data_IF_826183661394
#
_entry.id   IF_826183661394
#
_cell.length_a   1.000
_cell.length_b   1.000
_cell.length_c   1.000
_cell.angle_alpha   90.00
_cell.angle_beta   90.00
_cell.angle_gamma   90.00
#
_symmetry.space_group_name_H-M   'P 1'
#
loop_
_entity.id
_entity.type
_entity.pdbx_description
1 polymer ?
#
# COMPACT_ATOMS: atom_id res chain seq x y z
N UNK A 1 -10.34 -9.29 2.13
CA UNK A 1 -10.04 -10.03 3.48
C UNK A 1 -9.06 -9.42 4.09
N UNK A 2 -8.03 -9.26 3.69
CA UNK A 2 -6.75 -8.41 4.48
C UNK A 2 -7.05 -6.72 5.10
N UNK A 3 -8.67 -6.08 3.86
CA UNK A 3 -8.74 -4.78 4.60
C UNK A 3 -9.27 -5.20 6.02
N UNK A 4 -10.36 -5.75 5.91
CA UNK A 4 -11.11 -5.64 6.73
C UNK A 4 -10.49 -6.46 8.21
N UNK A 5 -9.04 -7.85 8.13
CA UNK A 5 -8.66 -7.90 9.16
C UNK A 5 -7.44 -6.88 9.54
N UNK A 6 -7.31 -6.17 8.88
CA UNK A 6 -6.07 -4.73 9.38
C UNK A 6 -7.37 -3.95 10.10
N UNK A 7 -8.57 -3.37 9.49
CA UNK A 7 -9.54 -2.57 9.98
C UNK A 7 -10.14 -3.46 11.80
N UNK A 8 -10.32 -4.57 11.52
CA UNK A 8 -10.85 -5.35 12.75
C UNK A 8 -9.24 -5.33 14.28
N UNK A 9 -8.58 -5.56 13.77
CA UNK A 9 -7.13 -5.77 14.83
C UNK A 9 -6.37 -4.36 14.83
N UNK A 10 -6.43 -3.40 14.31
CA UNK A 10 -5.78 -2.26 13.98
C UNK A 10 -4.35 -2.15 14.03
N UNK A 11 -3.53 -0.98 14.48
CA UNK A 11 -2.31 -1.14 14.10
C UNK A 11 -1.71 -1.45 12.86
N UNK A 12 -0.34 -1.78 12.80
CA UNK A 12 0.46 -2.43 11.90
C UNK A 12 0.18 -4.12 12.00
N UNK A 13 -0.09 -4.96 10.80
CA UNK A 13 -0.09 -6.51 10.79
C UNK A 13 0.52 -7.14 9.87
N UNK A 14 0.98 -8.19 10.34
CA UNK A 14 1.72 -8.96 9.29
C UNK A 14 0.37 -10.12 9.18
N UNK A 15 -0.14 -10.92 8.08
CA UNK A 15 -1.29 -10.91 7.97
C UNK A 15 -0.65 -12.68 6.57
N UNK A 16 -0.74 -13.72 7.06
CA UNK A 16 -0.36 -14.37 6.62
C UNK A 16 -2.36 -15.81 6.35
N UNK A 17 -2.11 -15.80 5.15
CA UNK A 17 -3.61 -16.72 4.54
C UNK A 17 -2.93 -17.66 3.99
N UNK A 18 -2.77 -18.87 4.21
CA UNK A 18 -1.97 -20.37 3.67
C UNK A 18 -3.59 -20.72 2.97
N UNK A 19 -4.45 -20.81 3.55
CA UNK A 19 -5.76 -21.39 3.49
C UNK A 19 -6.91 -21.01 3.55
N UNK A 20 -7.56 -20.21 2.61
CA UNK A 20 -8.83 -19.54 2.57
C UNK A 20 -9.60 -20.52 3.56
N UNK A 21 -10.51 -19.82 4.11
CA UNK A 21 -10.56 -18.15 4.80
C UNK A 21 -9.81 -17.94 6.06
N UNK A 22 -9.17 -18.99 6.15
CA UNK A 22 -7.94 -19.26 7.10
C UNK A 22 -7.29 -18.46 7.37
N UNK A 23 -7.22 -17.16 8.08
CA UNK A 23 -5.32 -16.42 8.30
C UNK A 23 -5.21 -15.75 9.53
N UNK A 24 -3.85 -16.29 9.56
CA UNK A 24 -2.95 -15.91 10.55
C UNK A 24 -2.52 -13.82 10.69
N UNK A 25 -3.33 -13.44 11.76
CA UNK A 25 -2.54 -11.85 12.18
C UNK A 25 -1.63 -12.15 13.28
N UNK A 26 -0.42 -11.43 12.81
CA UNK A 26 0.84 -10.90 13.62
C UNK A 26 0.63 -9.90 13.74
N UNK A 27 0.85 -8.82 15.05
CA UNK A 27 0.53 -7.38 15.01
C UNK A 27 2.54 -7.07 15.10
N UNK A 28 2.22 -6.33 14.53
CA UNK A 28 3.88 -5.89 14.31
C UNK A 28 3.68 -4.62 15.47
N UNK A 29 4.80 -5.13 16.41
CA UNK A 29 4.73 -3.78 17.74
C UNK A 29 6.56 -3.47 17.26
N UNK A 30 6.25 -2.23 16.66
CA UNK A 30 7.06 -1.67 16.74
C UNK A 30 7.63 -0.55 17.51
N UNK A 31 8.68 0.07 17.61
CA UNK A 31 8.99 1.20 18.60
C UNK A 31 8.57 2.06 18.57
N UNK A 32 7.75 3.46 19.41
CA UNK A 32 7.67 4.58 18.52
C UNK A 32 8.04 5.60 17.61
N UNK A 33 9.15 5.35 17.93
CA UNK A 33 9.91 6.37 17.41
C UNK A 33 9.98 6.04 15.15
N UNK A 34 10.04 4.79 15.24
CA UNK A 34 9.71 4.04 13.88
C UNK A 34 7.99 4.65 13.20
N UNK A 35 6.94 4.29 14.40
CA UNK A 35 6.08 4.61 14.28
C UNK A 35 5.59 6.09 13.82
N UNK A 36 6.08 6.84 14.88
CA UNK A 36 6.12 8.73 14.07
C UNK A 36 6.63 8.42 13.02
N UNK A 37 7.94 8.13 12.75
CA UNK A 37 9.16 8.33 11.35
C UNK A 37 7.99 7.81 10.17
N UNK A 38 7.16 7.03 10.25
CA UNK A 38 6.49 6.15 9.45
C UNK A 38 5.34 6.78 9.17
N UNK A 39 4.57 7.71 10.40
CA UNK A 39 3.61 8.28 9.47
C UNK A 39 4.12 10.10 9.06
N UNK A 40 5.44 10.60 9.37
CA UNK A 40 5.99 11.63 8.71
C UNK A 40 6.29 11.50 7.53
N UNK A 41 6.76 10.46 6.92
CA UNK A 41 7.07 9.61 5.93
C UNK A 41 5.49 8.95 5.01
N UNK A 42 4.72 8.48 5.09
CA UNK A 42 4.05 7.61 4.18
C UNK A 42 2.94 8.88 4.12
N UNK A 43 2.16 9.24 2.79
CA UNK A 43 1.27 9.91 2.43
C UNK A 43 0.55 9.09 0.86
N UNK A 44 -0.60 9.28 1.35
CA UNK A 44 -1.96 8.69 0.40
C UNK A 44 -2.14 9.31 -0.74
N UNK A 45 -2.29 8.99 -2.08
CA UNK A 45 -2.11 10.02 -3.25
C UNK A 45 -3.53 8.73 -3.99
N UNK A 46 -5.30 9.56 -3.45
CA UNK A 46 -6.38 8.78 -4.42
C UNK A 46 -6.54 9.95 -5.66
N UNK A 47 -6.77 8.87 -6.38
CA UNK A 47 -6.55 9.42 -8.07
C UNK A 47 -7.74 10.38 -7.82
N UNK A 48 -8.91 10.13 -7.50
CA UNK A 48 -9.83 11.05 -7.84
C UNK A 48 -11.09 10.18 -8.47
N UNK A 49 -11.04 8.77 -8.51
CA UNK A 49 -11.75 8.08 -8.81
C UNK A 49 -11.58 6.71 -8.51
N UNK A 50 -12.75 6.27 -8.08
CA UNK A 50 -12.83 4.81 -7.49
C UNK A 50 -12.97 3.73 -9.18
N UNK A 51 -12.69 3.14 -8.71
CA UNK A 51 -12.92 1.44 -9.67
C UNK A 51 -13.53 0.46 -9.24
N UNK A 52 -14.18 -0.04 -10.53
CA UNK A 52 -14.78 -1.58 -10.25
C UNK A 52 -12.80 -3.12 -9.73
N UNK A 53 -13.20 -2.92 -8.92
CA UNK A 53 -11.87 -4.17 -8.69
C UNK A 53 -12.59 -5.30 -9.09
N UNK A 54 -13.34 -5.23 -9.17
CA UNK A 54 -14.44 -7.02 -10.04
C UNK A 54 -13.60 -7.09 -11.07
N UNK A 55 -13.59 -6.00 -12.22
CA UNK A 55 -12.78 -6.44 -13.72
C UNK A 55 -11.40 -6.40 -13.70
N UNK A 56 -10.71 -6.16 -12.93
CA UNK A 56 -9.61 -6.15 -12.88
C UNK A 56 -9.13 -7.41 -12.29
N UNK A 57 -9.69 -7.66 -11.10
CA UNK A 57 -9.18 -9.28 -11.07
C UNK A 57 -9.86 -10.10 -11.90
N UNK A 58 -10.80 -10.31 -12.57
CA UNK A 58 -10.94 -11.21 -13.81
C UNK A 58 -10.33 -10.92 -14.43
N UNK A 59 -9.41 -10.03 -14.67
CA UNK A 59 -8.73 -10.36 -16.12
C UNK A 59 -7.21 -11.13 -15.40
N UNK A 60 -7.13 -10.63 -14.45
CA UNK A 60 -5.79 -11.40 -13.88
C UNK A 60 -6.02 -12.51 -13.58
N UNK A 61 -7.26 -12.78 -12.69
CA UNK A 61 -7.35 -14.62 -12.52
C UNK A 61 -7.63 -15.21 -13.88
N UNK A 62 -8.12 -14.51 -14.77
CA UNK A 62 -7.99 -15.23 -16.45
C UNK A 62 -6.55 -15.50 -16.67
N UNK A 63 -5.50 -14.48 -16.56
CA UNK A 63 -4.40 -15.06 -16.92
C UNK A 63 -3.08 -15.46 -16.15
N UNK A 64 -4.08 -16.25 -14.77
CA UNK A 64 -3.13 -16.77 -13.82
C UNK A 64 -3.77 -17.96 -13.91
N UNK A 65 -5.26 -18.45 -14.32
CA UNK A 65 -5.82 -19.46 -14.27
C UNK A 65 -5.14 -20.94 -14.84
N UNK A 66 -4.59 -20.84 -15.86
CA UNK A 66 -3.40 -22.10 -16.12
C UNK A 66 -2.15 -22.11 -15.62
N UNK A 67 -1.77 -20.80 -15.14
CA UNK A 67 -0.11 -21.07 -14.56
C UNK A 67 0.09 -21.28 -12.72
N UNK A 68 -1.07 -21.89 -12.17
CA UNK A 68 -0.99 -22.02 -11.17
C UNK A 68 -0.79 -21.34 -9.69
N UNK A 69 -0.65 -21.84 -8.58
CA UNK A 69 -0.84 -21.24 -7.23
C UNK A 69 1.16 -20.78 -7.48
N UNK A 70 1.72 -21.48 -7.99
CA UNK A 70 3.28 -20.81 -7.86
C UNK A 70 3.81 -20.34 -9.39
N UNK A 71 2.91 -19.82 -9.72
CA UNK A 71 3.33 -18.99 -10.89
C UNK A 71 4.29 -17.74 -10.53
N UNK A 72 5.71 -18.04 -11.94
CA UNK A 72 6.58 -16.90 -11.08
C UNK A 72 6.18 -15.56 -10.93
N UNK A 73 5.26 -15.31 -11.70
CA UNK A 73 4.76 -13.62 -11.46
C UNK A 73 4.30 -13.21 -9.70
N UNK A 74 3.68 -14.26 -9.24
CA UNK A 74 3.39 -14.35 -7.86
C UNK A 74 4.35 -14.39 -6.89
N UNK A 75 5.34 -15.37 -7.24
CA UNK A 75 6.50 -15.16 -5.74
C UNK A 75 7.16 -14.44 -5.96
N UNK A 76 7.42 -12.76 -6.57
CA UNK A 76 7.63 -11.56 -6.10
C UNK A 76 6.97 -11.02 -4.81
N UNK A 77 5.40 -10.89 -4.93
CA UNK A 77 4.03 -10.81 -4.60
C UNK A 77 4.17 -11.49 -3.09
N UNK A 78 4.90 -12.70 -2.65
CA UNK A 78 4.36 -13.22 -2.00
C UNK A 78 5.50 -12.93 -0.78
N UNK A 79 6.78 -12.53 -1.77
CA UNK A 79 8.21 -12.26 -0.83
C UNK A 79 7.80 -10.81 -0.20
N UNK A 80 7.52 -9.97 -0.98
CA UNK A 80 7.35 -8.40 -0.68
C UNK A 80 7.06 -8.58 1.08
N UNK A 81 5.65 -8.69 1.38
CA UNK A 81 5.10 -8.43 2.49
C UNK A 81 6.33 -8.83 3.60
N UNK A 82 6.99 -10.05 3.74
CA UNK A 82 8.01 -10.48 5.00
C UNK A 82 9.34 -9.48 4.97
N UNK A 83 9.47 -8.77 3.93
CA UNK A 83 10.41 -7.88 3.55
C UNK A 83 10.62 -6.56 3.93
N UNK A 84 9.07 -6.14 3.95
CA UNK A 84 8.75 -4.70 4.26
C UNK A 84 8.48 -5.18 5.52
N UNK A 85 7.69 -6.80 6.43
CA UNK A 85 7.91 -6.52 7.70
C UNK A 85 9.23 -6.61 8.60
N UNK A 86 10.15 -7.03 7.68
CA UNK A 86 11.70 -6.75 8.81
C UNK A 86 12.27 -5.38 8.17
N UNK A 87 12.42 -4.73 7.27
CA UNK A 87 12.63 -3.42 6.86
C UNK A 87 12.03 -2.85 7.74
N UNK A 88 10.78 -2.09 8.88
CA UNK A 88 9.99 -2.15 9.48
C UNK A 88 10.46 -2.43 11.00
N UNK A 89 10.78 -3.60 11.11
CA UNK A 89 11.13 -4.18 12.40
C UNK A 89 12.91 -3.35 12.36
N UNK A 90 13.62 -3.07 11.33
CA UNK A 90 14.73 -2.48 11.36
C UNK A 90 15.33 -0.86 11.11
N UNK A 91 13.63 -0.48 11.22
CA UNK A 91 13.63 0.87 10.89
C UNK A 91 14.65 1.41 9.60
N UNK A 92 14.65 0.35 8.60
CA UNK A 92 15.13 1.01 7.35
C UNK A 92 13.93 0.87 6.13
N UNK A 93 13.65 2.51 6.21
CA UNK A 93 12.63 2.62 5.36
C UNK A 93 13.30 3.21 3.84
N UNK A 94 14.57 3.21 3.60
CA UNK A 94 15.27 2.44 2.44
C UNK A 94 14.80 1.38 1.74
N UNK A 95 14.77 0.27 2.75
CA UNK A 95 14.92 -0.91 2.14
C UNK A 95 13.21 -0.96 2.02
N UNK A 96 12.41 -0.39 2.92
CA UNK A 96 10.74 -1.07 2.88
C UNK A 96 10.55 -0.07 1.39
N UNK A 97 11.28 1.04 1.27
CA UNK A 97 10.81 1.95 0.09
C UNK A 97 10.92 0.81 -1.33
N UNK A 98 12.19 0.40 -1.21
CA UNK A 98 12.76 -0.51 -2.27
C UNK A 98 11.65 -1.92 -2.19
N UNK A 99 11.41 -2.52 -1.35
CA UNK A 99 10.28 -3.38 -1.42
C UNK A 99 8.54 -3.33 -2.06
N UNK A 100 8.51 -1.74 -1.48
CA UNK A 100 7.00 -0.77 -1.96
C UNK A 100 7.00 -1.04 -3.31
N UNK A 101 8.07 -0.30 -3.81
CA UNK A 101 8.51 -0.30 -5.34
C UNK A 101 8.39 -1.58 -6.37
N UNK A 102 9.13 -2.65 -5.53
CA UNK A 102 9.07 -4.32 -6.32
C UNK A 102 8.07 -4.91 -6.49
N UNK A 103 6.99 -4.59 -5.07
CA UNK A 103 5.80 -4.67 -5.04
C UNK A 103 5.14 -4.33 -6.55
N UNK A 104 5.36 -2.89 -6.71
CA UNK A 104 4.29 -2.18 -7.67
C UNK A 104 4.55 -2.67 -8.95
N UNK A 105 5.99 -2.89 -9.07
CA UNK A 105 6.53 -3.13 -10.81
C UNK A 105 5.67 -5.03 -10.56
N UNK A 106 6.09 -5.86 -9.58
CA UNK A 106 5.37 -7.12 -10.00
C UNK A 106 3.69 -7.24 -10.04
N UNK A 107 3.46 -6.25 -9.54
CA UNK A 107 2.12 -5.92 -9.94
C UNK A 107 1.36 -5.59 -11.44
N UNK A 108 2.15 -4.29 -11.68
CA UNK A 108 2.20 -3.98 -13.23
C UNK A 108 2.50 -5.31 -14.38
N UNK A 109 3.65 -6.45 -14.09
CA UNK A 109 3.77 -7.65 -14.47
C UNK A 109 2.32 -8.69 -14.41
N UNK A 110 1.46 -8.46 -13.74
CA UNK A 110 0.30 -9.32 -13.68
C UNK A 110 -0.08 -8.86 -14.93
N UNK A 111 -0.56 -7.73 -14.97
CA UNK A 111 -1.56 -7.44 -15.93
C UNK A 111 -1.11 -5.71 -16.00
N UNK A 112 -1.02 -5.49 -17.34
CA UNK A 112 -0.73 -3.71 -17.57
C UNK A 112 -1.30 -3.04 -16.98
N UNK A 113 -3.08 -3.04 -16.65
CA UNK A 113 -4.25 -2.42 -16.77
C UNK A 113 -4.12 -2.13 -14.70
N UNK A 114 -3.21 -2.80 -13.97
CA UNK A 114 -3.10 -2.95 -12.56
C UNK A 114 -2.33 -1.37 -12.85
N UNK A 115 -1.25 -0.73 -13.14
CA UNK A 115 -0.56 0.35 -13.10
C UNK A 115 -1.08 0.92 -14.11
N UNK A 116 -2.09 2.51 -13.83
CA UNK A 116 -2.43 2.85 -14.61
C UNK A 116 -1.23 3.97 -15.35
N UNK A 117 -1.46 4.47 -16.70
CA UNK A 117 -0.72 5.87 -16.61
C UNK A 117 -1.03 7.14 -15.64
N UNK A 118 -1.92 6.88 -14.84
CA UNK A 118 -2.61 7.73 -13.70
C UNK A 118 -1.19 7.86 -12.52
N UNK A 119 -1.26 6.28 -12.23
CA UNK A 119 -0.73 6.00 -11.28
C UNK A 119 1.09 6.35 -11.34
N UNK A 120 1.70 6.38 -12.92
CA UNK A 120 2.84 6.17 -13.22
C UNK A 120 3.20 7.67 -13.28
N UNK A 121 1.69 8.60 -13.34
CA UNK A 121 2.54 10.10 -13.47
C UNK A 121 2.49 10.55 -12.06
N UNK A 122 1.81 10.28 -11.18
CA UNK A 122 2.45 10.32 -9.90
C UNK A 122 3.16 9.82 -9.16
N UNK A 123 3.77 8.64 -9.66
CA UNK A 123 4.95 8.24 -9.10
C UNK A 123 6.24 8.79 -9.82
N UNK A 124 6.13 9.39 -10.98
CA UNK A 124 7.73 10.13 -11.96
C UNK A 124 7.38 11.64 -11.12
N UNK A 125 6.32 11.96 -10.32
CA UNK A 125 6.58 13.11 -9.85
C UNK A 125 6.73 12.93 -8.10
N UNK A 126 6.85 12.01 -7.80
CA UNK A 126 7.26 11.66 -6.42
C UNK A 126 8.74 11.02 -6.52
N UNK A 127 9.14 10.49 -7.66
CA UNK A 127 10.69 9.95 -8.26
C UNK A 127 11.52 11.09 -7.87
N UNK A 128 11.10 12.35 -8.73
CA UNK A 128 11.85 13.41 -9.02
C UNK A 128 12.16 14.65 -7.22
N UNK A 129 11.14 14.22 -6.33
CA UNK A 129 11.13 14.57 -5.64
C UNK A 129 11.75 13.63 -4.18
N UNK A 130 12.70 12.28 -4.94
CA UNK A 130 13.70 11.84 -3.85
C UNK A 130 12.81 10.68 -3.05
N UNK A 131 11.19 10.46 -2.88
CA UNK A 131 10.67 9.61 -2.50
C UNK A 131 11.47 8.14 -2.70
N UNK A 132 11.35 7.38 -1.24
CA UNK A 132 11.96 6.57 -1.36
C UNK A 132 11.28 5.19 -1.86
N UNK A 133 9.97 5.24 -1.72
CA UNK A 133 9.32 4.30 -2.45
C UNK A 133 7.45 4.81 -2.60
N UNK A 134 7.30 4.08 -3.45
CA UNK A 134 5.58 4.45 -3.91
C UNK A 134 5.09 2.69 -3.84
N UNK A 135 3.54 2.98 -3.60
CA UNK A 135 3.07 1.15 -3.67
C UNK A 135 1.35 1.63 -4.00
N UNK A 136 1.26 1.26 -5.06
CA UNK A 136 0.12 1.07 -5.93
C UNK A 136 -1.08 -0.02 -4.86
N UNK A 137 -2.12 0.55 -3.98
CA UNK A 137 -3.02 0.24 -3.45
C UNK A 137 -4.17 -0.93 -4.56
N UNK A 138 -4.69 -1.77 -3.41
CA UNK A 138 -5.63 -2.80 -4.24
C UNK A 138 -5.54 -3.35 -5.52
N UNK A 139 -6.44 -3.66 -5.81
CA UNK A 139 -5.95 -3.82 -7.67
C UNK A 139 -5.56 -2.91 -8.02
N UNK A 140 -5.57 -1.58 -8.46
CA UNK A 140 -4.90 -0.77 -9.06
C UNK A 140 -6.27 -0.17 -10.66
N UNK A 141 -5.51 -0.60 -11.47
CA UNK A 141 -6.90 -0.10 -12.59
C UNK A 141 -6.63 1.24 -12.87
N UNK A 142 -7.76 1.81 -13.19
CA UNK A 142 -7.86 3.33 -13.68
C UNK A 142 -8.41 4.47 -12.23
N UNK A 143 -8.51 3.85 -10.99
CA UNK A 143 -8.13 4.62 -10.32
C UNK A 143 -7.47 3.97 -8.84
N UNK A 144 -8.46 4.46 -7.59
CA UNK A 144 -8.25 4.29 -6.46
C UNK A 144 -6.92 5.03 -5.87
N UNK A 145 -5.98 4.49 -5.43
CA UNK A 145 -4.80 5.07 -4.83
C UNK A 145 -3.61 4.89 -4.97
N UNK A 146 -2.27 5.62 -4.62
CA UNK A 146 -1.24 5.33 -4.77
C UNK A 146 -0.57 5.61 -3.03
N UNK A 147 0.12 5.02 -2.24
CA UNK A 147 0.94 5.25 -1.02
C UNK A 147 2.53 5.68 -1.61
N UNK A 148 2.71 6.80 -1.16
CA UNK A 148 3.79 7.25 -1.24
C UNK A 148 4.99 7.01 0.29
N UNK A 149 6.04 6.62 -0.20
CA UNK A 149 7.24 6.87 1.18
C UNK A 149 8.06 8.06 0.60
N UNK A 150 8.25 8.77 1.52
CA UNK A 150 8.74 9.73 1.71
C UNK A 150 10.34 9.63 1.65
N UNK A 151 11.62 10.72 1.74
CA UNK A 151 12.81 10.58 2.19
C UNK A 151 12.85 11.71 3.62
N UNK A 152 13.80 11.64 3.91
CA UNK A 152 13.82 11.86 5.70
C UNK A 152 13.34 13.53 6.00
N UNK A 153 13.25 14.38 4.49
CA UNK A 153 12.92 15.73 4.81
C UNK A 153 11.62 16.10 4.82
N UNK A 154 11.09 16.55 6.18
CA UNK A 154 9.61 16.94 5.91
C UNK A 154 8.71 18.20 4.51
N UNK A 155 9.92 19.06 4.80
CA UNK A 155 9.39 20.07 3.89
C UNK A 155 8.98 19.33 2.43
N UNK A 156 10.39 18.20 2.09
CA UNK A 156 10.33 17.83 0.63
C UNK A 156 9.06 17.14 0.73
N UNK A 157 8.99 16.07 1.37
CA UNK A 157 7.64 15.52 1.26
C UNK A 157 6.36 16.89 0.98
N UNK A 158 6.09 17.77 1.91
CA UNK A 158 5.08 18.73 1.39
C UNK A 158 5.32 19.34 0.09
N UNK A 159 6.33 19.75 -0.59
CA UNK A 159 7.00 19.96 -1.72
C UNK A 159 5.76 19.13 -2.45
N UNK A 160 6.54 17.32 -2.20
CA UNK A 160 6.38 16.94 -2.98
C UNK A 160 4.59 16.32 -3.65
N UNK A 161 4.12 16.36 -2.42
CA UNK A 161 2.86 16.17 -2.53
C UNK A 161 1.60 17.56 -2.89
N UNK A 162 2.77 18.53 -3.15
CA UNK A 162 1.79 19.82 -3.64
C UNK A 162 2.14 19.99 -5.38
N UNK A 163 3.55 19.13 -5.87
CA UNK A 163 3.98 19.01 -6.89
C UNK A 163 2.03 17.93 -7.68
N UNK A 164 2.08 17.08 -7.02
CA UNK A 164 1.66 16.13 -7.64
C UNK A 164 0.27 16.17 -7.16
N UNK A 165 -0.82 17.38 -6.73
CA UNK A 165 -1.59 17.73 -6.74
C UNK A 165 -1.93 18.80 -7.63
N UNK A 166 -0.64 19.46 -8.05
CA UNK A 166 -0.88 20.86 -9.02
C UNK A 166 -0.39 19.74 -10.59
N UNK A 167 0.16 19.28 -10.54
CA UNK A 167 0.44 18.45 -12.06
C UNK A 167 -0.10 17.12 -12.29
N UNK A 168 -0.53 16.52 -11.22
CA UNK A 168 -1.67 15.20 -11.86
C UNK A 168 -3.14 15.58 -11.51
N UNK A 169 -3.53 15.87 -12.71
CA UNK A 169 -5.51 16.68 -12.17
C UNK A 169 -6.19 15.77 -11.21
N UNK A 170 -6.96 16.28 -10.51
CA UNK A 170 -7.90 15.16 -9.98
C UNK A 170 -7.14 14.48 -8.80
N UNK A 171 -6.01 14.68 -8.76
CA UNK A 171 -5.64 13.65 -7.09
C UNK A 171 -5.92 14.77 -6.40
N UNK A 172 -5.64 14.00 -4.92
CA UNK A 172 -5.72 14.85 -3.81
C UNK A 172 -4.96 14.12 -2.90
N UNK A 173 -4.52 14.31 -1.92
CA UNK A 173 -3.83 14.39 -0.10
C UNK A 173 -4.12 13.58 0.29
N UNK A 174 -4.61 12.54 0.81
CA UNK A 174 -5.12 11.83 2.02
C UNK A 174 -4.28 11.90 2.85
N UNK A 175 -4.49 12.72 4.78
CA UNK A 175 -3.65 12.63 5.66
C UNK A 175 -3.26 11.06 6.22
N UNK A 176 -2.71 10.19 6.41
CA UNK A 176 -2.51 9.63 6.84
C UNK A 176 -2.39 9.29 8.27
N UNK A 177 -2.80 8.32 9.08
CA UNK A 177 -2.58 8.23 10.25
C UNK A 177 -2.68 7.06 10.82
N UNK A 178 -1.71 6.36 11.77
CA UNK A 178 -1.65 5.26 12.42
C UNK A 178 -2.94 5.13 13.53
N UNK A 179 -3.96 4.19 13.36
CA UNK A 179 -4.58 3.47 13.88
C UNK A 179 -4.04 2.26 14.76
N UNK A 180 -3.71 2.58 16.07
CA UNK A 180 -3.40 1.31 17.32
C UNK A 180 -4.78 0.46 17.83
N UNK A 181 -5.85 0.92 17.15
CA UNK A 181 -7.03 0.64 17.58
C UNK A 181 -7.68 -0.03 16.61
N UNK A 182 -8.04 -1.26 16.83
CA UNK A 182 -8.90 -1.99 15.91
C UNK A 182 -10.22 -1.77 16.34
N UNK A 183 -11.24 -3.07 15.77
CA UNK A 183 -12.68 -2.49 15.94
C UNK A 183 -12.82 -2.63 18.15
N UNK A 184 -13.71 -1.74 18.13
CA UNK A 184 -14.61 -1.64 19.55
C UNK A 184 -15.77 -1.77 19.80
N UNK A 185 -16.40 -2.66 20.46
CA UNK A 185 -17.92 -2.84 20.73
C UNK A 185 -18.23 -2.37 22.22
N UNK A 186 -19.35 -1.30 22.09
CA UNK A 186 -19.24 -1.28 23.66
C UNK A 186 -21.03 -1.32 23.55
N UNK A 187 -21.23 -1.78 25.18
CA UNK A 187 -22.85 -1.37 25.32
C UNK A 187 -23.38 -0.07 25.86
N UNK A 188 -23.68 0.65 25.54
CA UNK A 188 -24.41 2.01 25.76
C UNK A 188 -25.67 1.83 26.54
N UNK A 189 -25.96 1.57 27.90
CA UNK A 189 -26.77 1.56 28.66
C UNK A 189 -28.24 2.44 28.47
N UNK A 190 -29.37 1.63 27.98
CA UNK A 190 -30.79 2.30 27.36
C UNK A 190 -31.32 2.70 28.82
N UNK A 191 -30.76 4.44 28.50
CA UNK A 191 -32.10 5.62 29.46
C UNK A 191 -33.26 5.07 29.26
#
# INVERSE_FOLDING_TARGET
VQDQLSSAYGGINFIEILEYPHAVVSPLRLTQAIEWELEERLSLVFLGQSHSSSKVHELVIAELEDAGPDAEKLRILRRTPARARDALFAGDFGALGRVMIENTEAQANLHPDLVSRKHQAVIDVARRFGALGWKVNGAGGDGGSVTLLAGPKASRNREMLRAVTSEVQGTQSIPVYLSPLGLRVWDSPLE
#
